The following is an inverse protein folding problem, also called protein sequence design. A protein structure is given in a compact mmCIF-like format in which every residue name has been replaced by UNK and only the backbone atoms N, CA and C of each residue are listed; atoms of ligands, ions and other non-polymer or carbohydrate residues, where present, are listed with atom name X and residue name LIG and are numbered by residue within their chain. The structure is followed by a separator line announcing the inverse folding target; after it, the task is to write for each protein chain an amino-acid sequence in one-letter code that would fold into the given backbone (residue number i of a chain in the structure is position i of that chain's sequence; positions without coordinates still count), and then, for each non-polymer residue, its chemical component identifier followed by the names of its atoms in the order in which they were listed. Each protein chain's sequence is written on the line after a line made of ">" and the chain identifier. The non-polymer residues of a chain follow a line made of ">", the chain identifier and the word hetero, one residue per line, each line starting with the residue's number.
data_IF_534344735990
#
_entry.id   IF_534344735990
#
_cell.length_a   1.000
_cell.length_b   1.000
_cell.length_c   1.000
_cell.angle_alpha   90.00
_cell.angle_beta   90.00
_cell.angle_gamma   90.00
#
_symmetry.space_group_name_H-M   'P 1'
#
loop_
_entity.id
_entity.type
_entity.pdbx_description
1 polymer ?
#
# COMPACT_ATOMS: atom_id res chain seq x y z
N UNK A 1 -32.88 9.00 3.88
CA UNK A 1 -32.91 9.66 4.77
C UNK A 1 -32.52 9.01 6.43
N UNK A 2 -33.09 7.88 6.64
CA UNK A 2 -33.09 6.97 8.05
C UNK A 2 -31.99 5.94 8.02
N UNK A 3 -31.44 5.64 6.50
CA UNK A 3 -30.28 4.99 7.05
C UNK A 3 -29.25 5.48 7.03
N UNK A 4 -28.85 6.51 6.28
CA UNK A 4 -28.03 7.63 6.74
C UNK A 4 -27.54 7.91 7.62
N UNK A 5 -28.36 8.16 9.17
CA UNK A 5 -28.14 8.30 10.70
C UNK A 5 -27.98 6.91 11.22
N UNK A 6 -27.84 6.05 10.79
CA UNK A 6 -27.32 4.82 11.12
C UNK A 6 -25.88 4.33 10.98
N UNK A 7 -25.44 4.73 10.31
CA UNK A 7 -23.97 4.84 9.28
C UNK A 7 -23.10 6.05 10.15
N UNK A 8 -23.36 6.89 10.24
CA UNK A 8 -23.16 8.15 11.02
C UNK A 8 -22.43 7.96 12.32
N UNK A 9 -23.88 7.09 12.72
CA UNK A 9 -23.35 7.03 14.24
C UNK A 9 -22.52 5.34 14.48
N UNK A 10 -22.18 4.99 13.76
CA UNK A 10 -21.43 3.56 13.98
C UNK A 10 -19.83 4.26 13.31
N UNK A 11 -19.74 5.44 12.24
CA UNK A 11 -18.65 5.50 12.30
C UNK A 11 -17.99 6.77 13.67
N UNK A 12 -19.08 7.35 14.28
CA UNK A 12 -18.81 8.23 15.47
C UNK A 12 -18.08 7.46 16.57
N UNK A 13 -18.43 6.00 17.17
CA UNK A 13 -18.12 4.99 17.57
C UNK A 13 -16.79 4.46 17.35
N UNK A 14 -16.33 4.26 16.03
CA UNK A 14 -14.63 4.14 16.29
C UNK A 14 -13.94 5.26 16.45
N UNK A 15 -14.41 6.52 16.07
CA UNK A 15 -13.46 7.46 15.60
C UNK A 15 -12.71 8.15 16.99
N UNK A 16 -13.67 7.39 18.37
CA UNK A 16 -13.47 7.72 19.88
C UNK A 16 -12.24 6.79 20.69
N UNK A 17 -11.71 5.85 19.96
CA UNK A 17 -10.46 5.13 20.28
C UNK A 17 -9.41 4.56 19.47
N UNK A 18 -9.30 5.65 18.68
CA UNK A 18 -8.07 5.55 17.66
C UNK A 18 -6.57 6.20 17.93
N UNK A 19 -6.50 6.39 19.32
CA UNK A 19 -5.02 6.78 19.97
C UNK A 19 -4.43 6.21 19.02
N UNK A 20 -3.50 6.74 17.92
CA UNK A 20 -2.16 5.92 17.28
C UNK A 20 -1.63 5.84 18.30
N UNK A 21 -0.37 4.83 18.38
CA UNK A 21 0.44 4.67 18.93
C UNK A 21 1.62 5.35 18.82
N UNK A 22 2.24 6.41 18.58
CA UNK A 22 3.47 6.49 17.39
C UNK A 22 4.65 6.07 18.93
N UNK A 23 5.32 4.69 18.02
CA UNK A 23 6.68 4.30 19.24
C UNK A 23 7.40 4.85 18.04
N UNK A 24 8.20 6.10 18.44
CA UNK A 24 9.60 6.18 17.85
C UNK A 24 10.88 5.12 17.97
N UNK A 25 10.64 3.97 17.00
CA UNK A 25 12.27 3.60 17.50
C UNK A 25 13.70 4.65 17.29
N UNK A 26 14.20 5.32 18.48
CA UNK A 26 15.13 5.56 18.45
C UNK A 26 16.56 4.70 17.97
N UNK A 27 17.38 4.91 16.79
CA UNK A 27 18.47 4.25 16.62
C UNK A 27 19.51 5.13 17.48
N UNK A 28 19.80 4.35 18.74
CA UNK A 28 21.33 4.93 18.76
C UNK A 28 22.32 4.37 18.14
N UNK A 29 22.57 5.49 17.66
CA UNK A 29 24.06 5.75 16.73
C UNK A 29 24.90 4.70 17.64
N UNK A 30 25.62 3.61 17.11
CA UNK A 30 26.89 3.40 17.64
C UNK A 30 28.29 3.90 17.46
N UNK A 31 28.13 4.55 18.75
CA UNK A 31 29.90 5.32 18.65
C UNK A 31 30.78 4.71 18.93
N UNK A 32 31.98 4.49 18.16
CA UNK A 32 32.98 3.55 18.05
C UNK A 32 33.94 3.75 19.47
N UNK A 33 34.11 2.90 20.39
CA UNK A 33 35.13 2.96 21.46
C UNK A 33 36.50 3.59 21.01
N UNK A 34 36.56 4.98 21.97
CA UNK A 34 37.96 5.43 22.06
C UNK A 34 38.94 4.95 23.37
N UNK A 35 39.55 4.44 22.67
CA UNK A 35 40.96 3.56 23.67
C UNK A 35 41.38 4.61 24.55
N UNK A 36 41.34 4.37 25.64
CA UNK A 36 42.42 5.11 27.02
C UNK A 36 42.54 4.32 27.88
N UNK A 37 43.64 3.94 27.94
CA UNK A 37 44.80 3.28 28.55
C UNK A 37 44.44 3.39 30.91
N UNK A 38 44.33 2.38 30.59
CA UNK A 38 44.99 2.56 32.50
C UNK A 38 44.74 3.39 33.53
N UNK A 39 44.28 2.87 34.97
CA UNK A 39 44.86 3.33 35.94
C UNK A 39 44.23 2.28 36.78
N UNK A 40 45.12 1.63 37.81
CA UNK A 40 44.92 1.00 38.78
C UNK A 40 44.56 1.39 39.94
N UNK A 41 43.04 0.67 40.34
CA UNK A 41 43.04 0.34 41.92
C UNK A 41 41.75 -0.58 42.28
N UNK A 42 42.35 -1.28 43.15
CA UNK A 42 41.75 -2.25 43.77
C UNK A 42 40.91 -3.01 44.14
N UNK A 43 40.45 -4.13 43.76
CA UNK A 43 39.71 -5.29 44.72
C UNK A 43 39.33 -4.92 45.90
N UNK A 44 38.11 -5.08 46.18
CA UNK A 44 37.33 -5.11 47.43
C UNK A 44 35.79 -5.97 47.60
N UNK A 45 36.20 -7.08 48.34
CA UNK A 45 35.46 -7.77 47.92
C UNK A 45 33.33 -7.60 47.69
N UNK A 46 32.39 -7.83 46.88
CA UNK A 46 31.17 -7.50 47.03
C UNK A 46 31.08 -9.03 46.46
N UNK A 47 30.22 -10.03 47.57
CA UNK A 47 29.24 -11.24 47.40
C UNK A 47 28.52 -11.18 46.16
N UNK A 48 28.64 -11.78 45.56
CA UNK A 48 27.24 -12.55 44.37
C UNK A 48 26.44 -12.66 45.10
N UNK A 49 25.58 -12.38 45.21
CA UNK A 49 24.21 -12.28 45.35
C UNK A 49 23.41 -13.07 43.65
N UNK A 50 23.28 -14.93 43.94
CA UNK A 50 22.31 -15.09 42.49
C UNK A 50 20.80 -14.71 42.04
N UNK A 51 21.45 -13.33 41.13
CA UNK A 51 20.24 -12.70 40.35
C UNK A 51 19.22 -14.13 39.48
N UNK A 52 18.47 -14.91 39.81
CA UNK A 52 17.69 -15.45 39.46
C UNK A 52 17.30 -14.80 38.17
N UNK A 53 18.01 -15.34 36.54
CA UNK A 53 17.27 -15.62 35.49
C UNK A 53 15.91 -16.44 35.55
N UNK A 54 15.45 -15.97 35.91
CA UNK A 54 14.19 -16.34 35.17
C UNK A 54 12.63 -15.66 35.15
N UNK A 55 13.05 -14.60 34.61
CA UNK A 55 11.86 -13.35 33.78
C UNK A 55 11.92 -14.02 32.23
N UNK A 56 10.56 -14.39 31.81
CA UNK A 56 10.44 -14.51 30.46
C UNK A 56 10.51 -13.21 30.17
N UNK A 57 11.53 -12.50 29.76
CA UNK A 57 11.31 -11.53 28.61
C UNK A 57 10.26 -11.66 27.59
N UNK A 58 9.04 -10.54 27.74
CA UNK A 58 8.59 -10.49 27.09
C UNK A 58 9.02 -9.83 26.02
N UNK A 59 9.38 -11.07 25.16
CA UNK A 59 9.57 -10.25 23.61
C UNK A 59 8.05 -9.74 22.83
N UNK A 60 7.91 -8.38 22.96
CA UNK A 60 7.05 -7.64 22.12
C UNK A 60 8.07 -7.53 20.70
N UNK A 61 7.10 -8.94 19.53
CA UNK A 61 7.98 -9.23 18.76
C UNK A 61 6.56 -7.72 17.52
N UNK A 62 7.62 -7.27 17.41
CA UNK A 62 7.20 -6.56 16.76
C UNK A 62 6.22 -6.81 15.26
N UNK A 63 5.29 -6.54 14.48
CA UNK A 63 5.36 -6.53 13.12
C UNK A 63 6.49 -6.47 12.09
N UNK A 64 6.73 -7.34 11.28
CA UNK A 64 7.44 -7.44 10.61
C UNK A 64 6.95 -7.43 9.05
N UNK A 65 7.59 -7.34 7.97
CA UNK A 65 7.33 -7.03 6.79
C UNK A 65 6.48 -8.56 6.37
N UNK A 66 5.27 -7.90 5.26
CA UNK A 66 4.51 -9.19 5.04
C UNK A 66 5.05 -10.27 4.48
N UNK A 67 6.18 -10.46 4.00
CA UNK A 67 7.15 -11.08 3.15
C UNK A 67 8.48 -10.98 3.72
N UNK A 68 9.01 -10.75 4.77
CA UNK A 68 9.99 -11.01 4.92
C UNK A 68 10.06 -11.01 6.89
N UNK A 69 10.64 -11.99 7.80
CA UNK A 69 10.79 -11.49 9.03
C UNK A 69 12.24 -10.59 9.25
N UNK A 70 12.78 -10.51 7.80
CA UNK A 70 14.31 -9.75 8.30
C UNK A 70 14.27 -8.24 7.55
N UNK A 71 13.06 -7.81 7.63
CA UNK A 71 12.16 -6.60 7.26
C UNK A 71 10.92 -5.44 8.33
N UNK A 72 11.25 -4.35 8.20
CA UNK A 72 10.41 -3.65 8.82
C UNK A 72 9.50 -3.38 8.18
N UNK A 73 8.00 -3.49 9.27
CA UNK A 73 7.13 -3.05 9.07
C UNK A 73 6.39 -1.68 7.85
N UNK A 74 7.12 -0.81 8.12
CA UNK A 74 7.49 0.61 7.04
C UNK A 74 7.39 0.18 5.61
N UNK A 75 8.31 -1.15 5.39
CA UNK A 75 8.08 -1.01 3.76
C UNK A 75 6.91 -1.76 3.25
N UNK A 76 5.99 -2.26 4.00
CA UNK A 76 4.94 -2.41 3.14
C UNK A 76 4.17 -1.64 2.39
N UNK A 77 4.15 -1.80 0.82
CA UNK A 77 2.63 -1.06 0.32
C UNK A 77 1.64 -1.90 -0.12
N UNK A 78 0.82 -1.13 -0.99
CA UNK A 78 -0.16 -2.51 -1.47
C UNK A 78 0.44 -3.75 -1.95
N UNK A 79 -0.21 -4.76 -2.06
CA UNK A 79 -0.01 -5.96 -3.06
C UNK A 79 1.69 -6.30 -2.23
N UNK A 80 2.54 -7.11 -3.09
CA UNK A 80 3.82 -6.97 -2.88
C UNK A 80 4.67 -5.53 -3.02
N UNK A 81 4.22 -4.58 -2.76
CA UNK A 81 5.10 -3.74 -3.29
C UNK A 81 6.05 -3.39 -2.21
N UNK A 82 6.86 -2.26 -2.53
CA UNK A 82 7.62 -1.77 -1.04
C UNK A 82 7.77 -0.52 -0.89
N UNK A 83 7.79 -0.16 -0.12
CA UNK A 83 7.67 1.67 0.35
C UNK A 83 9.33 1.90 0.73
N UNK A 84 9.38 2.70 1.45
CA UNK A 84 11.08 3.20 2.27
C UNK A 84 10.39 2.83 3.66
N UNK A 85 11.79 2.36 4.22
CA UNK A 85 11.67 1.81 5.29
C UNK A 85 11.09 2.82 6.34
N UNK A 86 11.04 4.28 6.46
CA UNK A 86 11.09 4.88 6.95
C UNK A 86 9.71 5.41 6.48
N UNK A 87 8.94 4.86 5.84
CA UNK A 87 7.41 5.27 5.62
C UNK A 87 6.73 5.23 6.90
N UNK A 88 5.65 6.26 7.25
CA UNK A 88 4.88 6.19 8.45
C UNK A 88 3.84 5.03 8.16
N UNK A 89 3.18 4.41 9.66
CA UNK A 89 2.84 3.44 9.57
C UNK A 89 1.41 3.42 10.41
N UNK A 90 -0.26 3.81 9.95
CA UNK A 90 -0.86 4.55 10.76
C UNK A 90 -1.92 3.14 11.01
N UNK A 91 -1.54 2.27 12.08
CA UNK A 91 -3.07 1.29 12.01
C UNK A 91 -2.99 0.96 13.71
N UNK A 92 -4.03 0.56 14.19
CA UNK A 92 -3.98 0.44 15.21
C UNK A 92 -3.60 -1.62 15.32
N UNK A 93 -2.38 -2.07 15.96
CA UNK A 93 -1.91 -3.44 15.84
C UNK A 93 -2.59 -4.08 17.50
N UNK A 94 -2.94 -5.09 17.23
CA UNK A 94 -3.38 -6.47 18.11
C UNK A 94 -2.65 -7.65 17.96
N UNK A 95 -2.38 -8.32 19.18
CA UNK A 95 -1.76 -9.73 18.93
C UNK A 95 -1.93 -10.52 19.69
N UNK A 96 -2.12 -11.88 19.57
CA UNK A 96 -2.35 -12.74 20.39
C UNK A 96 -1.15 -13.84 20.82
N UNK A 97 -0.83 -14.84 21.94
CA UNK A 97 0.22 -15.69 21.93
C UNK A 97 1.05 -16.23 20.22
N UNK A 98 -0.05 -16.01 19.34
CA UNK A 98 0.78 -16.62 17.87
C UNK A 98 0.58 -15.75 16.62
N UNK A 99 -0.34 -15.03 16.79
CA UNK A 99 -0.27 -13.78 15.73
C UNK A 99 -0.49 -12.12 15.80
N UNK A 100 0.10 -11.95 15.41
CA UNK A 100 -0.25 -9.81 15.09
C UNK A 100 -0.89 -9.79 14.04
N UNK A 101 -1.61 -8.60 14.36
CA UNK A 101 -2.79 -7.92 13.33
C UNK A 101 -2.60 -6.08 13.76
N UNK A 102 -2.82 -5.70 12.08
CA UNK A 102 -2.92 -4.82 12.16
C UNK A 102 -4.49 -4.30 11.58
N UNK A 103 -5.19 -3.51 12.04
CA UNK A 103 -6.19 -2.73 11.35
C UNK A 103 -5.58 -1.48 11.05
N UNK A 104 -6.20 -1.05 9.72
CA UNK A 104 -5.63 0.36 9.12
C UNK A 104 -6.97 0.85 7.90
N UNK A 105 -6.63 2.17 8.16
CA UNK A 105 -7.87 2.15 6.88
C UNK A 105 -7.96 4.01 6.97
N UNK A 106 -8.87 4.76 6.12
CA UNK A 106 -8.85 6.08 6.11
C UNK A 106 -10.10 5.96 5.79
N UNK A 107 -11.07 7.01 5.85
CA UNK A 107 -12.53 7.74 5.87
C UNK A 107 -12.78 9.11 5.91
N UNK A 108 -13.01 9.47 4.47
CA UNK A 108 -12.82 11.33 4.50
C UNK A 108 -14.01 11.23 4.04
N UNK A 109 -14.28 12.62 4.58
CA UNK A 109 -15.74 13.30 4.41
C UNK A 109 -14.97 14.49 3.05
N UNK A 110 -16.07 14.24 2.05
CA UNK A 110 -14.99 15.32 0.81
C UNK A 110 -16.64 15.93 0.02
N UNK A 111 -16.10 17.24 0.09
CA UNK A 111 -17.01 17.67 -1.52
C UNK A 111 -15.67 18.10 -1.97
N UNK A 112 -16.06 17.49 -3.63
CA UNK A 112 -15.31 17.85 -4.79
C UNK A 112 -16.33 18.50 -5.62
N UNK A 113 -15.16 19.56 -6.03
CA UNK A 113 -16.08 20.15 -7.60
C UNK A 113 -15.08 20.77 -8.55
N UNK A 114 -15.10 20.54 -9.33
CA UNK A 114 -14.67 20.63 -10.62
C UNK A 114 -15.17 21.58 -11.53
N UNK A 115 -14.46 22.18 -12.23
CA UNK A 115 -15.58 23.69 -13.38
C UNK A 115 -15.98 24.68 -12.49
N UNK A 116 -15.22 25.53 -10.92
CA UNK A 116 -16.20 26.41 -10.63
C UNK A 116 -16.56 27.38 -11.38
N UNK A 117 -16.21 27.19 -12.42
CA UNK A 117 -17.51 28.49 -13.51
C UNK A 117 -18.42 28.13 -14.15
N UNK A 118 -18.51 26.62 -13.89
CA UNK A 118 -19.62 26.48 -14.46
C UNK A 118 -19.78 26.71 -15.66
N UNK A 119 -19.43 27.53 -16.82
CA UNK A 119 -19.28 27.56 -18.20
C UNK A 119 -18.67 26.83 -18.75
N UNK A 120 -18.48 25.62 -18.60
CA UNK A 120 -18.18 24.13 -19.59
C UNK A 120 -19.33 23.08 -19.42
N UNK A 121 -19.47 22.42 -20.36
CA UNK A 121 -19.59 20.58 -20.23
C UNK A 121 -19.68 19.90 -19.57
N UNK A 122 -17.90 20.07 -19.04
CA UNK A 122 -17.17 18.96 -18.05
C UNK A 122 -17.06 19.48 -16.17
N UNK A 123 -16.90 18.27 -15.87
CA UNK A 123 -16.56 18.50 -14.32
C UNK A 123 -18.09 17.81 -14.39
N UNK A 124 -18.06 18.33 -12.53
CA UNK A 124 -19.40 18.22 -11.51
C UNK A 124 -18.78 19.11 -10.63
N UNK A 125 -19.96 18.32 -9.43
CA UNK A 125 -19.82 19.02 -8.06
C UNK A 125 -20.47 17.63 -7.69
N UNK A 126 -20.06 16.80 -5.99
CA UNK A 126 -20.51 15.88 -5.85
C UNK A 126 -19.88 15.84 -3.68
N UNK A 127 -20.72 15.49 -2.94
CA UNK A 127 -20.41 15.44 -1.87
C UNK A 127 -20.56 13.98 -1.52
N UNK A 128 -19.26 13.35 -1.22
CA UNK A 128 -18.97 11.90 -0.49
C UNK A 128 -18.18 11.45 0.43
N UNK A 129 -18.12 10.03 0.83
CA UNK A 129 -17.30 9.86 1.89
C UNK A 129 -16.37 8.59 1.06
N UNK A 130 -15.48 8.77 0.82
CA UNK A 130 -14.64 8.02 0.35
C UNK A 130 -13.90 6.87 1.28
N UNK A 131 -13.48 5.77 1.39
CA UNK A 131 -13.33 5.01 2.23
C UNK A 131 -12.63 3.48 1.72
N UNK A 132 -11.84 3.42 3.15
CA UNK A 132 -10.96 1.40 2.76
C UNK A 132 -10.72 1.75 4.33
N UNK A 133 -11.16 0.10 4.54
CA UNK A 133 -10.17 -0.70 5.70
C UNK A 133 -10.04 -1.76 5.28
N UNK A 134 -8.68 -2.20 6.09
CA UNK A 134 -7.83 -3.61 5.88
C UNK A 134 -7.63 -3.83 7.14
N UNK A 135 -7.73 -5.01 7.03
CA UNK A 135 -7.19 -6.18 8.36
C UNK A 135 -5.98 -7.17 7.54
N UNK A 136 -5.02 -6.66 8.40
CA UNK A 136 -3.82 -8.12 8.69
C UNK A 136 -3.33 -8.94 9.31
N UNK A 137 -2.76 -10.08 9.17
CA UNK A 137 -2.56 -10.70 10.43
C UNK A 137 -1.64 -11.47 9.85
N UNK A 138 -0.73 -11.64 10.42
CA UNK A 138 0.40 -12.32 10.19
C UNK A 138 1.11 -13.02 11.55
N UNK A 139 1.61 -14.53 10.79
CA UNK A 139 2.18 -15.25 12.15
C UNK A 139 3.70 -15.96 11.67
N UNK A 140 4.64 -16.22 12.34
CA UNK A 140 5.63 -16.97 12.11
C UNK A 140 5.28 -18.42 12.06
N UNK A 141 6.06 -19.23 11.43
CA UNK A 141 5.88 -20.74 11.38
C UNK A 141 7.11 -21.37 10.87
N UNK A 142 7.45 -22.34 12.19
CA UNK A 142 8.86 -22.58 12.76
C UNK A 142 9.66 -21.37 12.61
N UNK A 143 10.91 -21.58 12.39
CA UNK A 143 12.19 -20.42 12.58
C UNK A 143 12.48 -19.46 11.78
N UNK A 144 11.86 -20.02 10.45
CA UNK A 144 12.29 -19.25 9.08
C UNK A 144 11.27 -19.00 8.48
N UNK A 145 9.83 -18.91 8.62
CA UNK A 145 8.78 -19.24 7.54
C UNK A 145 7.88 -18.20 8.34
N UNK A 146 7.39 -17.26 7.66
CA UNK A 146 5.97 -16.60 7.81
C UNK A 146 5.02 -16.62 6.75
N UNK A 147 3.67 -17.00 7.62
CA UNK A 147 2.46 -16.99 6.87
C UNK A 147 1.66 -15.61 7.01
N UNK A 148 1.57 -14.93 6.31
CA UNK A 148 0.16 -13.47 6.32
C UNK A 148 -1.20 -13.73 5.45
N UNK A 149 -1.83 -13.01 6.05
CA UNK A 149 -3.31 -12.84 5.08
C UNK A 149 -3.68 -10.74 5.13
N UNK A 150 -4.39 -10.61 4.01
CA UNK A 150 -5.06 -9.55 4.35
C UNK A 150 -6.06 -9.21 3.71
N UNK A 151 -7.06 -8.65 4.47
CA UNK A 151 -8.38 -8.08 3.95
C UNK A 151 -8.63 -6.75 3.57
N UNK A 152 -9.29 -6.02 2.45
CA UNK A 152 -9.31 -4.85 2.00
C UNK A 152 -10.91 -4.46 1.81
N UNK A 153 -11.37 -3.86 2.45
CA UNK A 153 -12.61 -3.42 1.98
C UNK A 153 -12.86 -2.17 1.56
N UNK A 154 -14.11 -1.49 1.08
CA UNK A 154 -14.06 0.21 0.73
C UNK A 154 -16.01 -0.15 0.21
N UNK A 155 -16.46 0.97 0.68
CA UNK A 155 -17.98 1.06 0.86
C UNK A 155 -18.10 2.17 -0.35
N UNK A 156 -17.09 3.14 -1.32
CA UNK A 156 -17.29 3.77 -2.06
C UNK A 156 -18.30 3.68 -3.03
N UNK A 157 -18.86 2.33 -3.48
CA UNK A 157 -19.84 2.47 -4.47
C UNK A 157 -21.22 3.15 -3.69
N UNK A 158 -21.26 2.67 -2.40
CA UNK A 158 -22.38 2.37 -1.35
C UNK A 158 -22.48 4.31 -1.01
N UNK A 159 -21.43 4.71 -0.73
CA UNK A 159 -21.32 6.04 -0.07
C UNK A 159 -21.22 7.30 -1.51
N UNK A 160 -20.98 7.22 -2.34
CA UNK A 160 -20.52 7.75 -3.82
C UNK A 160 -21.41 7.18 -5.15
N UNK A 161 -21.85 6.29 -4.69
CA UNK A 161 -22.58 5.97 -6.18
C UNK A 161 -21.79 5.08 -7.38
N UNK A 162 -22.17 4.10 -8.47
CA UNK A 162 -21.57 3.47 -8.92
C UNK A 162 -21.13 4.30 -10.20
N UNK A 163 -21.66 5.41 -10.49
CA UNK A 163 -20.77 6.27 -11.57
C UNK A 163 -19.30 7.38 -11.54
N UNK A 164 -19.25 6.56 -9.69
CA UNK A 164 -17.81 7.03 -9.20
C UNK A 164 -18.21 8.48 -8.80
N UNK A 165 -16.93 9.28 -8.72
CA UNK A 165 -16.77 10.42 -8.57
C UNK A 165 -15.94 11.22 -9.24
N UNK A 166 -16.67 12.94 -9.79
CA UNK A 166 -15.75 13.67 -10.43
C UNK A 166 -14.01 13.92 -10.24
N UNK A 167 -13.60 13.46 -11.50
CA UNK A 167 -12.29 13.55 -11.92
C UNK A 167 -11.95 14.30 -12.81
N UNK A 168 -11.70 15.83 -13.27
CA UNK A 168 -11.78 16.39 -14.25
C UNK A 168 -10.32 15.56 -15.36
N UNK A 169 -10.84 15.50 -17.00
CA UNK A 169 -9.66 14.32 -17.44
C UNK A 169 -9.76 12.76 -17.44
N UNK A 170 -10.31 12.45 -16.08
CA UNK A 170 -10.54 10.89 -16.27
C UNK A 170 -11.27 10.28 -17.18
N UNK A 171 -10.37 9.28 -17.66
CA UNK A 171 -11.15 8.25 -18.45
C UNK A 171 -10.40 6.82 -18.09
N UNK A 172 -10.88 6.13 -18.89
CA UNK A 172 -10.70 4.56 -19.03
C UNK A 172 -11.83 3.59 -18.93
N UNK A 173 -12.66 3.55 -18.16
CA UNK A 173 -14.12 2.73 -17.52
C UNK A 173 -15.00 2.91 -18.31
N UNK A 174 -16.01 1.39 -17.91
CA UNK A 174 -17.20 1.83 -18.80
C UNK A 174 -18.13 2.09 -17.21
N UNK A 175 -19.53 2.40 -17.32
CA UNK A 175 -20.63 2.20 -16.34
C UNK A 175 -21.70 2.28 -17.17
N UNK A 176 -22.69 0.96 -17.13
CA UNK A 176 -23.74 0.57 -17.94
C UNK A 176 -23.69 0.90 -19.14
N UNK A 177 -22.65 0.45 -19.73
CA UNK A 177 -22.48 0.15 -21.27
C UNK A 177 -21.50 1.49 -21.81
N UNK A 178 -21.01 2.60 -20.99
CA UNK A 178 -21.17 3.71 -21.94
C UNK A 178 -19.45 4.32 -20.69
N UNK A 179 -18.85 4.72 -21.88
CA UNK A 179 -17.37 5.03 -21.13
C UNK A 179 -17.76 6.30 -20.31
N UNK A 180 -16.86 6.12 -18.90
CA UNK A 180 -16.39 7.16 -18.26
C UNK A 180 -15.73 8.29 -18.50
N UNK A 181 -16.20 9.39 -18.73
CA UNK A 181 -15.57 10.18 -19.02
C UNK A 181 -15.72 11.92 -17.75
N UNK A 182 -14.66 12.45 -17.45
CA UNK A 182 -14.10 13.02 -15.81
C UNK A 182 -14.88 12.67 -14.68
N UNK A 183 -14.40 11.19 -14.56
CA UNK A 183 -15.13 10.63 -13.23
C UNK A 183 -14.00 9.36 -13.16
N UNK A 184 -13.58 9.08 -12.09
CA UNK A 184 -13.60 8.01 -11.45
C UNK A 184 -14.15 7.15 -11.12
N UNK A 185 -14.19 5.68 -11.38
CA UNK A 185 -15.28 4.39 -10.91
C UNK A 185 -14.69 4.47 -9.15
N UNK A 186 -16.34 3.79 -8.57
CA UNK A 186 -15.42 3.26 -7.00
C UNK A 186 -14.63 2.10 -6.90
N UNK A 187 -14.50 1.82 -5.87
CA UNK A 187 -13.65 0.43 -5.51
C UNK A 187 -14.91 -0.65 -5.41
N UNK A 188 -14.52 -1.81 -5.57
CA UNK A 188 -14.85 -2.86 -5.47
C UNK A 188 -15.56 -3.10 -3.83
N UNK A 189 -16.51 -4.03 -3.52
CA UNK A 189 -16.49 -4.17 -1.63
C UNK A 189 -15.59 -4.43 -1.31
N UNK A 190 -14.71 -5.74 -1.42
CA UNK A 190 -13.54 -6.20 -1.72
C UNK A 190 -12.52 -5.68 -2.20
N UNK A 191 -11.48 -5.14 -1.87
CA UNK A 191 -9.92 -4.47 -2.70
C UNK A 191 -8.72 -5.59 -2.71
N UNK A 192 -8.72 -6.16 -2.04
CA UNK A 192 -7.90 -7.28 -1.05
C UNK A 192 -8.80 -8.21 -0.33
N UNK A 193 -8.83 -9.91 -0.87
CA UNK A 193 -8.65 -10.79 -0.50
C UNK A 193 -7.29 -11.71 -0.78
N UNK A 194 -6.44 -12.05 0.44
CA UNK A 194 -5.02 -12.40 0.01
C UNK A 194 -4.96 -12.87 1.06
N UNK A 195 -3.77 -14.42 0.71
CA UNK A 195 -2.48 -14.72 1.72
C UNK A 195 -1.15 -14.76 1.02
N UNK A 196 -0.17 -15.02 1.73
CA UNK A 196 1.18 -15.07 1.62
C UNK A 196 1.93 -16.26 2.86
N UNK A 197 2.79 -17.04 1.79
CA UNK A 197 3.97 -17.34 2.46
C UNK A 197 5.25 -17.31 2.13
N UNK A 198 6.38 -16.65 3.31
CA UNK A 198 7.54 -16.47 3.05
C UNK A 198 8.49 -17.35 3.94
N UNK A 199 9.29 -17.57 3.27
CA UNK A 199 10.87 -18.78 3.68
C UNK A 199 11.73 -17.59 3.60
N UNK A 200 12.35 -17.21 4.92
CA UNK A 200 13.61 -16.60 4.96
C UNK A 200 14.81 -17.75 5.00
N UNK A 201 15.53 -17.74 3.84
CA UNK A 201 17.03 -18.51 3.45
C UNK A 201 18.01 -18.29 4.26
N UNK A 202 18.62 -16.77 4.67
CA UNK A 202 19.28 -16.23 5.33
C UNK A 202 18.33 -14.63 5.83
N UNK A 203 19.74 -14.57 6.68
CA UNK A 203 19.00 -12.62 7.07
C UNK A 203 18.70 -11.94 5.88
N UNK A 204 19.29 -12.05 4.84
CA UNK A 204 19.82 -11.34 3.49
C UNK A 204 19.00 -11.80 2.42
N UNK A 205 18.11 -13.32 2.16
CA UNK A 205 17.64 -13.71 1.45
C UNK A 205 16.03 -14.22 2.16
N UNK A 206 15.31 -14.19 1.28
CA UNK A 206 13.85 -14.43 1.47
C UNK A 206 13.55 -15.03 -0.13
N UNK A 207 12.41 -16.03 -0.45
CA UNK A 207 11.37 -16.79 -1.24
C UNK A 207 10.40 -16.19 -0.54
N UNK A 208 9.22 -15.70 -1.63
CA UNK A 208 8.22 -15.71 -0.97
C UNK A 208 6.70 -16.04 -2.09
N UNK A 209 5.42 -16.67 -1.69
CA UNK A 209 4.55 -16.98 -2.59
C UNK A 209 3.44 -15.88 -2.11
N UNK A 210 2.36 -15.24 -3.45
CA UNK A 210 1.32 -14.44 -2.50
C UNK A 210 0.54 -15.05 -4.00
N UNK A 211 -0.88 -15.30 -2.98
CA UNK A 211 -2.06 -15.09 -4.23
C UNK A 211 -3.16 -14.36 -3.23
N UNK A 212 -3.93 -13.71 -4.51
CA UNK A 212 -5.14 -12.93 -4.18
C UNK A 212 -6.32 -13.10 -4.99
N UNK A 213 -7.72 -12.98 -4.71
CA UNK A 213 -9.19 -12.94 -5.26
C UNK A 213 -10.04 -12.49 -4.48
N UNK A 214 -9.71 -10.76 -4.64
CA UNK A 214 -8.78 -10.12 -5.37
C UNK A 214 -7.41 -9.86 -4.89
N UNK A 215 -6.68 -9.18 -5.75
CA UNK A 215 -5.19 -8.69 -5.08
C UNK A 215 -4.20 -7.87 -6.04
N UNK A 216 -2.76 -7.83 -5.92
CA UNK A 216 -2.38 -6.94 -6.62
C UNK A 216 -1.31 -7.49 -7.26
N UNK A 217 -0.94 -7.87 -8.59
CA UNK A 217 0.26 -8.12 -9.50
C UNK A 217 1.62 -7.43 -9.05
N UNK A 218 2.65 -8.51 -9.62
CA UNK A 218 3.78 -7.11 -9.13
C UNK A 218 3.84 -6.74 -10.27
N UNK A 219 2.86 -5.31 -10.82
CA UNK A 219 3.58 -4.57 -11.89
C UNK A 219 2.64 -3.25 -11.75
N UNK A 220 3.90 -2.09 -11.74
CA UNK A 220 3.28 -0.82 -11.16
C UNK A 220 3.96 -0.33 -9.88
N UNK A 221 3.79 1.15 -9.02
CA UNK A 221 4.64 1.41 -8.02
C UNK A 221 3.17 0.52 -6.91
N UNK A 222 3.63 0.63 -5.59
CA UNK A 222 2.36 1.08 -4.79
C UNK A 222 1.77 1.82 -5.23
N UNK A 223 -0.11 1.36 -5.18
CA UNK A 223 -0.99 2.29 -5.17
C UNK A 223 -1.53 3.45 -4.79
N UNK A 224 -1.83 4.14 -4.98
CA UNK A 224 -2.03 5.50 -4.29
C UNK A 224 -2.40 6.24 -3.05
N UNK A 225 -3.32 4.97 -2.29
CA UNK A 225 -3.98 5.13 -1.63
C UNK A 225 -2.84 4.66 -0.12
N UNK A 226 -2.00 4.15 -0.74
CA UNK A 226 -1.32 3.50 0.21
C UNK A 226 0.47 3.94 0.41
N UNK A 227 0.50 5.04 -0.98
CA UNK A 227 1.87 5.80 -1.19
C UNK A 227 1.66 6.41 0.02
N UNK A 228 2.30 7.07 0.98
CA UNK A 228 2.70 7.84 2.27
C UNK A 228 2.54 9.42 1.41
N UNK A 229 3.03 9.74 0.11
CA UNK A 229 2.73 10.84 -0.34
C UNK A 229 1.33 11.34 -0.78
N UNK A 230 0.38 10.04 -0.97
CA UNK A 230 -1.16 10.40 -1.48
C UNK A 230 -2.38 10.09 -0.84
N UNK A 231 -1.86 9.40 0.39
CA UNK A 231 -2.15 8.65 1.58
C UNK A 231 -3.98 9.50 2.02
N UNK A 232 -3.55 10.63 2.64
CA UNK A 232 -4.32 11.83 2.74
C UNK A 232 -5.12 12.76 1.71
N UNK A 233 -5.14 12.22 0.30
CA UNK A 233 -6.08 12.50 -0.97
C UNK A 233 -6.78 11.21 -1.11
N UNK A 234 -7.78 11.29 -0.93
CA UNK A 234 -8.88 10.56 -1.66
C UNK A 234 -8.83 10.21 -3.16
N UNK A 235 -8.29 11.14 -3.46
CA UNK A 235 -8.98 11.25 -5.11
C UNK A 235 -7.22 10.29 -5.98
N UNK A 236 -8.06 9.59 -6.92
CA UNK A 236 -6.96 8.63 -8.05
C UNK A 236 -6.05 9.84 -8.82
N UNK A 237 -4.96 9.73 -8.66
CA UNK A 237 -4.18 10.27 -10.05
C UNK A 237 -4.45 10.60 -11.11
N UNK A 238 -4.74 11.52 -12.38
CA UNK A 238 -4.97 11.29 -13.66
C UNK A 238 -4.40 10.33 -14.29
N UNK A 239 -3.16 9.95 -14.09
CA UNK A 239 -2.46 8.86 -14.74
C UNK A 239 -2.53 7.07 -14.41
N UNK A 240 -3.93 7.35 -13.12
CA UNK A 240 -3.75 6.13 -12.88
C UNK A 240 -3.59 4.61 -13.91
N UNK A 241 -4.76 5.23 -14.78
CA UNK A 241 -4.88 3.93 -15.67
C UNK A 241 -3.48 3.61 -16.84
N UNK A 242 -2.32 4.43 -16.09
CA UNK A 242 -1.43 4.34 -17.02
C UNK A 242 -0.28 3.71 -15.84
N UNK A 243 -0.02 3.69 -14.04
CA UNK A 243 0.65 3.80 -13.49
C UNK A 243 0.51 2.46 -12.33
N UNK A 244 -1.25 2.46 -11.74
CA UNK A 244 -1.16 1.60 -11.13
C UNK A 244 -2.82 1.20 -10.84
N UNK A 245 -3.29 0.87 -12.20
CA UNK A 245 -5.31 0.50 -12.02
C UNK A 245 -4.71 -1.18 -11.82
N UNK A 246 -4.21 -1.64 -11.76
CA UNK A 246 -4.44 -3.27 -11.79
C UNK A 246 -4.02 -3.40 -10.40
N UNK A 247 -4.18 -2.37 -9.23
CA UNK A 247 -4.08 -2.87 -7.67
C UNK A 247 -5.25 -3.68 -7.52
N UNK A 248 -6.35 -3.59 -8.26
CA UNK A 248 -7.71 -4.63 -7.96
C UNK A 248 -7.67 -5.67 -8.76
N UNK A 249 -7.61 -6.60 -8.42
CA UNK A 249 -7.42 -7.83 -9.81
C UNK A 249 -8.00 -9.17 -9.04
N UNK A 250 -8.75 -9.86 -9.84
CA UNK A 250 -9.46 -10.69 -9.49
C UNK A 250 -8.98 -12.11 -10.03
N UNK A 251 -7.82 -12.55 -9.34
CA UNK A 251 -7.13 -13.73 -9.69
C UNK A 251 -5.57 -13.37 -9.66
N UNK A 252 -4.71 -13.12 -8.68
CA UNK A 252 -3.10 -13.03 -8.80
C UNK A 252 -2.57 -13.80 -7.92
N UNK A 253 -1.48 -14.69 -8.57
CA UNK A 253 -0.09 -15.60 -8.00
C UNK A 253 0.87 -14.78 -8.34
N UNK A 254 1.67 -14.51 -7.34
CA UNK A 254 3.11 -14.03 -7.42
C UNK A 254 3.80 -14.96 -6.72
N UNK A 255 5.23 -15.18 -7.44
CA UNK A 255 6.40 -15.62 -6.64
C UNK A 255 7.69 -14.34 -6.62
N UNK A 256 8.33 -14.57 -5.52
CA UNK A 256 9.49 -13.41 -5.88
C UNK A 256 10.19 -13.80 -4.70
N UNK A 257 11.75 -13.13 -4.97
CA UNK A 257 13.05 -13.25 -3.99
C UNK A 257 13.37 -12.17 -3.98
N UNK A 258 13.78 -11.62 -2.48
CA UNK A 258 14.83 -10.72 -1.86
C UNK A 258 15.91 -11.29 -1.55
N UNK A 259 16.90 -10.55 -2.07
CA UNK A 259 18.16 -10.27 -1.48
C UNK A 259 18.88 -9.30 -1.18
N UNK A 260 18.95 -8.80 0.02
CA UNK A 260 19.44 -7.27 0.34
C UNK A 260 18.50 -6.84 0.60
N UNK A 261 18.82 -5.26 -0.36
CA UNK A 261 18.04 -4.36 -0.89
C UNK A 261 17.45 -4.63 -2.16
N UNK A 262 17.74 -5.73 -3.02
CA UNK A 262 16.87 -6.01 -4.10
C UNK A 262 15.56 -6.91 -4.35
N UNK A 263 14.84 -6.81 -4.56
CA UNK A 263 13.77 -7.28 -4.69
C UNK A 263 13.00 -7.97 -6.22
N UNK A 264 13.04 -8.68 -6.18
CA UNK A 264 12.61 -9.79 -8.16
C UNK A 264 11.14 -10.12 -8.01
N UNK A 265 10.25 -9.81 -8.52
CA UNK A 265 8.83 -10.52 -8.62
C UNK A 265 8.74 -11.20 -9.97
N UNK A 266 7.65 -11.85 -10.10
CA UNK A 266 6.72 -12.50 -11.32
C UNK A 266 5.45 -12.70 -10.73
N UNK A 267 4.73 -12.26 -11.88
CA UNK A 267 3.27 -12.30 -11.13
C UNK A 267 2.32 -13.12 -12.72
N UNK A 268 1.55 -14.25 -12.52
CA UNK A 268 0.35 -14.27 -13.84
C UNK A 268 -1.10 -13.60 -12.86
N UNK A 269 -1.93 -13.60 -13.63
CA UNK A 269 -3.11 -12.73 -13.36
C UNK A 269 -4.03 -12.54 -14.05
N UNK A 270 -5.53 -12.27 -14.02
CA UNK A 270 -6.26 -11.96 -14.46
C UNK A 270 -6.31 -10.24 -15.30
N UNK A 271 -5.97 -10.12 -16.49
CA UNK A 271 -6.06 -8.58 -17.12
C UNK A 271 -7.10 -7.80 -17.43
N UNK A 272 -8.35 -8.01 -17.01
CA UNK A 272 -9.76 -7.50 -17.05
C UNK A 272 -9.49 -6.72 -16.02
N UNK A 273 -9.78 -5.56 -16.31
CA UNK A 273 -10.32 -5.12 -14.66
C UNK A 273 -11.41 -5.23 -13.80
N UNK A 274 -11.94 -5.18 -12.74
CA UNK A 274 -12.79 -5.56 -12.17
C UNK A 274 -14.77 -4.95 -13.32
N UNK A 275 -15.69 -5.40 -13.01
CA UNK A 275 -16.90 -5.22 -13.87
C UNK A 275 -17.49 -3.87 -13.27
N UNK A 276 -18.43 -3.39 -13.46
CA UNK A 276 -19.23 -2.68 -12.61
C UNK A 276 -20.23 -3.11 -11.36
N UNK A 277 -20.09 -4.28 -11.54
CA UNK A 277 -21.08 -4.39 -10.15
C UNK A 277 -20.11 -5.11 -9.13
N UNK A 278 -19.84 -4.06 -7.87
CA UNK A 278 -18.84 -3.67 -6.96
C UNK A 278 -19.04 -4.97 -5.86
N UNK A 279 -19.91 -5.74 -5.80
CA UNK A 279 -20.33 -6.52 -5.01
C UNK A 279 -20.11 -7.93 -5.20
N UNK A 280 -19.55 -8.46 -6.84
CA UNK A 280 -19.60 -9.70 -6.98
C UNK A 280 -18.00 -9.86 -6.95
N UNK A 281 -18.10 -11.46 -7.76
CA UNK A 281 -16.34 -11.44 -7.94
C UNK A 281 -16.16 -12.12 -9.01
N UNK A 282 -15.21 -11.19 -9.62
CA UNK A 282 -15.07 -11.91 -11.35
C UNK A 282 -14.32 -13.17 -11.58
N UNK A 283 -14.58 -13.47 -12.34
CA UNK A 283 -14.00 -14.59 -12.70
C UNK A 283 -12.34 -14.57 -12.96
N UNK A 284 -12.11 -15.81 -12.56
CA UNK A 284 -10.44 -15.11 -12.65
C UNK A 284 -10.44 -16.15 -14.44
N UNK A 285 -9.30 -15.51 -14.68
CA UNK A 285 -8.41 -15.76 -16.17
C UNK A 285 -6.90 -16.23 -16.12
N UNK A 286 -5.88 -15.52 -15.86
CA UNK A 286 -4.68 -15.77 -15.34
C UNK A 286 -4.26 -15.40 -16.65
N UNK A 287 -4.80 -14.71 -17.35
CA UNK A 287 -4.78 -14.40 -18.90
C UNK A 287 -2.90 -13.80 -19.36
N UNK A 288 -2.80 -12.89 -18.61
CA UNK A 288 -1.59 -11.87 -18.69
C UNK A 288 -0.64 -12.28 -17.30
N UNK A 289 0.77 -11.60 -17.39
CA UNK A 289 2.03 -11.49 -16.86
C UNK A 289 2.42 -10.38 -16.43
N UNK A 290 3.34 -10.07 -15.39
CA UNK A 290 4.06 -9.15 -15.35
C UNK A 290 5.41 -9.41 -14.48
N UNK A 291 6.53 -8.39 -14.36
CA UNK A 291 7.82 -8.69 -13.47
C UNK A 291 8.11 -7.43 -13.31
N UNK A 292 8.51 -7.06 -11.78
CA UNK A 292 8.78 -5.97 -10.95
C UNK A 292 10.39 -6.64 -10.45
N UNK A 293 11.11 -5.27 -10.54
CA UNK A 293 12.82 -5.04 -9.62
C UNK A 293 12.38 -4.01 -9.10
N UNK A 294 12.27 -4.37 -7.55
CA UNK A 294 12.45 -3.05 -6.27
C UNK A 294 13.93 -3.07 -5.96
N UNK A 295 14.17 -1.69 -5.31
CA UNK A 295 15.20 -1.47 -5.02
C UNK A 295 15.17 -0.45 -3.87
N UNK A 296 15.52 -0.55 -2.59
CA UNK A 296 15.76 0.37 -1.37
C UNK A 296 16.99 0.68 -0.85
N UNK A 297 18.24 1.44 -2.22
CA UNK A 297 19.21 2.10 -1.76
C UNK A 297 19.69 2.49 -0.41
N UNK A 298 18.42 2.96 0.15
CA UNK A 298 18.14 3.37 1.97
C UNK A 298 17.19 3.56 2.13
N UNK A 299 16.71 3.33 3.63
CA UNK A 299 15.37 3.46 4.89
C UNK A 299 14.54 4.43 4.07
N UNK A 300 15.08 5.83 3.34
CA UNK A 300 14.13 6.51 2.77
C UNK A 300 13.51 6.48 1.59
N UNK A 301 14.61 5.59 0.88
CA UNK A 301 14.25 5.82 -0.59
C UNK A 301 13.69 3.99 -1.37
N UNK A 302 12.21 3.85 -2.27
CA UNK A 302 12.29 3.04 -2.67
C UNK A 302 12.01 3.38 -4.15
N UNK A 303 13.07 2.35 -4.82
CA UNK A 303 12.94 2.30 -6.39
C UNK A 303 12.51 1.47 -7.08
N UNK A 304 11.54 1.38 -8.53
CA UNK A 304 11.27 0.08 -8.90
C UNK A 304 10.64 0.27 -10.05
N UNK A 305 11.35 -0.90 -10.96
CA UNK A 305 10.91 -0.45 -12.66
C UNK A 305 10.28 -2.18 -12.72
N UNK A 306 8.89 -1.86 -13.08
CA UNK A 306 8.24 -3.42 -13.98
C UNK A 306 7.61 -3.05 -15.40
N UNK A 307 7.65 -4.36 -15.53
CA UNK A 307 6.97 -4.33 -17.14
C UNK A 307 5.99 -5.69 -17.07
N UNK A 308 5.03 -5.22 -17.74
CA UNK A 308 4.10 -6.46 -17.88
C UNK A 308 2.98 -6.63 -19.03
N UNK A 309 2.35 -7.36 -19.53
CA UNK A 309 1.11 -7.81 -20.74
C UNK A 309 -0.04 -8.18 -19.97
N UNK A 310 -1.16 -7.07 -20.23
CA UNK A 310 -2.33 -6.99 -19.89
C UNK A 310 -3.33 -7.63 -20.80
N UNK A 311 -4.13 -8.64 -20.90
CA UNK A 311 -4.94 -9.24 -21.41
C UNK A 311 -6.08 -8.15 -21.94
N UNK A 312 -6.21 -7.32 -22.97
CA UNK A 312 -7.99 -6.56 -22.83
C UNK A 312 -8.60 -5.95 -21.71
N UNK A 313 -7.89 -5.17 -21.18
CA UNK A 313 -8.04 -4.46 -19.73
C UNK A 313 -9.38 -4.07 -19.29
N UNK A 314 -9.44 -2.77 -20.58
CA UNK A 314 -11.18 -2.50 -20.85
C UNK A 314 -12.08 -3.14 -21.11
N UNK A 315 -13.06 -2.87 -20.49
CA UNK A 315 -14.18 -3.42 -21.50
C UNK A 315 -15.10 -2.85 -22.40
N UNK A 316 -14.86 -1.42 -22.83
CA UNK A 316 -15.11 -1.46 -23.95
C UNK A 316 -14.47 -1.45 -25.10
N UNK A 317 -13.36 -2.09 -24.81
CA UNK A 317 -11.90 -1.68 -26.04
C UNK A 317 -12.02 -3.33 -26.04
N UNK A 318 -12.52 -4.15 -26.02
CA UNK A 318 -12.18 -5.83 -26.34
C UNK A 318 -11.50 -6.17 -27.39
N UNK A 319 -10.37 -6.74 -26.71
CA UNK A 319 -9.53 -7.58 -27.77
C UNK A 319 -7.95 -6.48 -27.93
N UNK A 320 -8.05 -4.73 -27.31
CA UNK A 320 -6.68 -4.61 -27.07
C UNK A 320 -5.98 -4.83 -25.66
N UNK A 321 -4.91 -5.05 -25.89
CA UNK A 321 -3.86 -5.90 -25.44
C UNK A 321 -3.20 -4.87 -24.98
N UNK A 322 -2.48 -4.54 -23.82
CA UNK A 322 -1.72 -3.56 -22.97
C UNK A 322 -0.16 -3.96 -23.03
N UNK A 323 0.75 -3.68 -23.26
CA UNK A 323 2.34 -3.66 -22.19
C UNK A 323 2.15 -2.21 -22.07
N UNK A 324 2.26 -2.71 -20.58
CA UNK A 324 2.59 -1.71 -19.58
C UNK A 324 4.00 -1.64 -19.17
N UNK A 325 4.65 -0.20 -19.26
CA UNK A 325 6.06 -0.18 -18.74
C UNK A 325 6.04 0.57 -17.34
N UNK A 326 6.36 0.33 -16.30
CA UNK A 326 6.46 1.92 -15.15
C UNK A 326 7.53 1.31 -14.53
N UNK A 327 8.12 3.23 -14.20
CA UNK A 327 9.56 3.06 -12.70
C UNK A 327 8.77 4.47 -12.52
N UNK A 328 9.09 3.97 -10.97
CA UNK A 328 9.16 4.99 -9.96
C UNK A 328 10.12 4.81 -9.05
N UNK A 329 9.96 6.21 -7.92
CA UNK A 329 10.82 6.84 -6.90
C UNK A 329 9.95 6.91 -6.02
N UNK A 330 9.95 6.55 -4.43
CA UNK A 330 9.52 6.86 -3.57
C UNK A 330 10.08 7.52 -2.30
N UNK A 331 9.83 8.17 -2.27
CA UNK A 331 10.62 9.55 -1.05
C UNK A 331 9.84 9.59 0.46
N UNK A 332 10.81 8.79 1.67
CA UNK A 332 10.26 8.78 2.54
C UNK A 332 11.09 10.09 4.06
N UNK A 333 10.76 10.75 4.85
CA UNK A 333 11.27 10.96 6.06
C UNK A 333 11.20 12.01 6.69
N UNK A 334 11.57 11.31 7.98
CA UNK A 334 11.15 12.26 9.41
C UNK A 334 11.58 13.22 9.70
N UNK A 335 11.75 14.60 9.96
CA UNK A 335 12.44 15.56 9.93
C UNK A 335 12.42 15.96 10.96
N UNK A 336 11.14 15.92 12.07
CA UNK A 336 11.50 16.22 13.40
C UNK A 336 10.40 15.28 13.95
N UNK A 337 10.00 15.14 15.54
CA UNK A 337 9.01 14.73 16.00
C UNK A 337 7.73 14.92 15.78
N UNK A 338 6.87 14.35 15.00
CA UNK A 338 5.31 14.31 14.71
C UNK A 338 5.83 15.29 13.09
N UNK A 339 6.75 15.16 12.51
CA UNK A 339 6.82 15.77 11.10
C UNK A 339 7.56 14.86 10.26
N UNK A 340 6.59 14.63 8.86
CA UNK A 340 6.95 14.01 7.83
C UNK A 340 7.24 14.67 6.69
N UNK A 341 8.34 14.12 6.06
CA UNK A 341 8.11 14.96 4.04
C UNK A 341 8.24 13.37 3.42
N UNK A 342 6.91 13.28 2.52
CA UNK A 342 6.78 12.23 1.67
C UNK A 342 6.59 12.83 -0.11
N UNK A 343 7.66 12.46 -0.62
CA UNK A 343 7.43 12.25 -2.19
C UNK A 343 7.28 11.29 -3.21
N UNK A 344 6.80 11.48 -4.25
CA UNK A 344 6.43 10.21 -5.30
C UNK A 344 7.02 10.61 -6.60
N UNK A 345 7.60 9.80 -6.87
CA UNK A 345 7.93 10.52 -8.88
C UNK A 345 7.61 9.41 -9.71
N UNK A 346 6.74 9.15 -10.35
CA UNK A 346 6.28 8.22 -10.87
C UNK A 346 6.22 8.15 -12.79
N UNK A 347 6.72 7.29 -13.31
CA UNK A 347 6.55 7.37 -15.06
C UNK A 347 5.49 6.16 -15.09
N UNK A 348 4.69 6.18 -16.66
CA UNK A 348 4.40 4.51 -16.86
C UNK A 348 4.00 4.64 -18.34
N UNK A 349 3.86 3.61 -19.00
CA UNK A 349 3.44 4.11 -20.49
C UNK A 349 2.82 2.68 -20.81
N UNK A 350 1.93 2.82 -21.47
CA UNK A 350 0.89 1.94 -22.04
C UNK A 350 1.06 2.00 -23.53
N UNK A 351 1.34 0.84 -24.02
CA UNK A 351 1.47 0.39 -25.35
C UNK A 351 0.31 -0.26 -25.69
N UNK A 352 -0.57 -0.24 -26.51
CA UNK A 352 -1.66 -1.21 -27.08
C UNK A 352 -0.47 -1.92 -28.99
N UNK A 353 -0.65 -3.10 -29.31
CA UNK A 353 -0.21 -3.18 -30.87
C UNK A 353 -0.47 -2.62 -31.50
N UNK A 354 0.16 -1.71 -32.63
CA UNK A 354 0.00 -1.12 -33.64
C UNK A 354 -0.06 0.35 -33.44
N UNK A 355 -0.51 0.70 -32.22
CA UNK A 355 -0.55 2.19 -31.45
C UNK A 355 0.59 2.76 -31.32
N UNK A 356 0.84 4.22 -31.08
CA UNK A 356 1.71 4.96 -30.50
C UNK A 356 1.98 4.56 -28.89
N UNK A 357 2.77 4.67 -28.29
CA UNK A 357 2.82 4.69 -26.82
C UNK A 357 2.37 5.55 -26.15
N UNK A 358 1.61 5.34 -25.04
CA UNK A 358 1.33 6.74 -24.48
C UNK A 358 1.61 6.83 -23.05
N UNK A 359 2.20 8.01 -22.60
CA UNK A 359 2.80 8.49 -21.42
C UNK A 359 2.38 8.85 -20.67
N UNK A 360 2.53 8.56 -19.12
CA UNK A 360 1.77 9.57 -17.84
C UNK A 360 3.13 9.77 -17.30
N UNK A 361 3.23 10.73 -16.71
CA UNK A 361 4.10 11.25 -15.56
C UNK A 361 3.10 12.04 -14.14
N UNK A 362 3.90 11.21 -12.88
CA UNK A 362 3.22 11.73 -12.04
C UNK A 362 4.22 12.56 -10.80
N UNK A 363 4.14 13.77 -10.09
CA UNK A 363 5.27 13.97 -9.38
C UNK A 363 3.98 14.58 -8.05
N UNK A 364 4.37 13.89 -7.03
CA UNK A 364 3.08 14.13 -5.93
C UNK A 364 3.98 14.22 -4.58
N UNK A 365 3.87 14.72 -4.08
CA UNK A 365 3.92 15.22 -2.17
C UNK A 365 3.86 15.67 -0.92
N UNK A 366 3.47 15.03 0.29
CA UNK A 366 2.80 15.58 1.35
C UNK A 366 4.08 15.87 2.40
N UNK A 367 3.39 17.30 2.84
CA UNK A 367 4.33 17.69 4.01
C UNK A 367 3.11 17.54 5.36
N UNK A 368 3.73 16.83 6.12
CA UNK A 368 2.40 16.59 7.26
C UNK A 368 3.33 17.18 8.59
N UNK A 369 2.53 17.78 9.31
CA UNK A 369 3.27 17.95 11.08
C UNK A 369 2.01 17.60 11.72
N UNK A 370 2.02 16.83 12.68
CA UNK A 370 1.03 16.03 13.51
C UNK A 370 -0.34 15.74 12.72
N UNK A 371 -1.70 16.32 12.97
CA UNK A 371 -2.64 16.19 12.10
C UNK A 371 -3.13 16.85 11.09
N UNK A 372 -2.04 17.82 10.87
CA UNK A 372 -2.38 18.68 9.82
C UNK A 372 -1.45 18.09 8.28
N UNK A 373 -1.98 17.68 7.24
CA UNK A 373 -1.09 17.42 6.17
C UNK A 373 -1.46 18.21 5.10
N UNK A 374 -0.42 18.73 4.21
CA UNK A 374 -0.33 19.34 3.09
C UNK A 374 0.39 18.79 2.07
N UNK A 375 -0.81 18.07 0.58
CA UNK A 375 -0.34 17.63 -0.42
C UNK A 375 -0.36 18.32 -1.19
N UNK A 376 0.22 17.76 -2.59
CA UNK A 376 0.29 18.38 -3.74
C UNK A 376 0.48 17.50 -4.84
N UNK A 377 0.20 17.67 -5.85
CA UNK A 377 0.01 16.73 -7.24
C UNK A 377 0.02 17.13 -8.71
#
# INVERSE_FOLDING_TARGET
>A
MKRIVGIVALAFIVSYHANAQHEHHNMQDTVKPKTQMLDTMKMENMKMESMEMNKPMNHHVSMSHAYSLNLPMGRNGSGTGWLPDASPMYGYMFHTPKWMYMLHGNLFLRYNSQDFTNKGSRGGSEVDAPDWIMLMGQRQVGNNGLFHFSIMSSLDDLLGGGSGYPLLFQSGEAYKGNSIVDRQHPHDLFSELSVSYSQALSQKADVFAYVGYPGEPALGPVAFMHRPSAMDNPDAPISHHWIDATHVTFGVATIGVRYGKFKLEGSSFTGREPNENRYDFDKPRFDSWSGRLSFNPSGNWALQASHGFIKSPELLHTGEDVNRTTASAIYSKALASNTTLNASAVWGMNKVKDHEGENAVLVEGEWRKNKLAIHGR
#
